data_IF_287751748005
#
_entry.id   IF_287751748005
#
_cell.length_a   1.000
_cell.length_b   1.000
_cell.length_c   1.000
_cell.angle_alpha   90.00
_cell.angle_beta   90.00
_cell.angle_gamma   90.00
#
_symmetry.space_group_name_H-M   'P 1'
#
loop_
_entity.id
_entity.type
_entity.pdbx_description
1 polymer ?
#
# COMPACT_ATOMS: atom_id res chain seq x y z
N UNK A 1 -11.48 -6.70 -4.40
CA UNK A 1 -10.15 -7.44 -4.27
C UNK A 1 -9.71 -7.85 -5.50
N UNK A 2 -8.64 -6.94 -6.56
CA UNK A 2 -8.11 -7.19 -7.55
C UNK A 2 -9.24 -7.26 -8.90
N UNK A 3 -8.86 -6.15 -9.45
CA UNK A 3 -9.41 -5.74 -11.05
C UNK A 3 -8.40 -6.56 -11.86
N UNK A 4 -8.83 -7.43 -12.99
CA UNK A 4 -7.94 -8.32 -14.00
C UNK A 4 -7.21 -7.37 -13.97
N UNK A 5 -6.73 -6.56 -14.75
CA UNK A 5 -5.80 -5.74 -15.58
C UNK A 5 -5.64 -3.99 -13.68
N UNK A 6 -6.27 -4.64 -12.99
CA UNK A 6 -5.46 -3.54 -12.07
C UNK A 6 -4.06 -2.96 -11.51
N UNK A 7 -3.11 -3.72 -11.65
CA UNK A 7 -1.88 -3.66 -11.58
C UNK A 7 -1.06 -2.81 -13.02
N UNK A 8 -1.55 -2.99 -14.27
CA UNK A 8 -0.89 -2.70 -15.59
C UNK A 8 -2.00 -1.27 -15.12
N UNK A 9 -3.16 -0.83 -14.70
CA UNK A 9 -4.25 0.38 -15.08
C UNK A 9 -3.62 1.20 -14.02
N UNK A 10 -3.40 1.13 -12.81
CA UNK A 10 -3.17 1.75 -11.73
C UNK A 10 -1.47 2.13 -11.06
N UNK A 11 -1.13 2.94 -10.93
CA UNK A 11 0.41 3.38 -10.67
C UNK A 11 0.12 2.66 -9.31
N UNK A 12 1.62 2.07 -8.67
CA UNK A 12 1.79 2.13 -7.15
C UNK A 12 2.18 3.38 -6.52
N UNK A 13 1.21 3.39 -5.20
CA UNK A 13 1.42 4.97 -4.65
C UNK A 13 2.09 4.52 -3.33
N UNK A 14 3.10 5.40 -2.57
CA UNK A 14 2.89 5.44 -1.57
C UNK A 14 2.15 6.42 -0.48
N UNK A 15 2.26 5.87 0.36
CA UNK A 15 1.78 6.45 1.66
C UNK A 15 2.31 8.48 1.77
N UNK A 16 1.39 9.44 2.16
CA UNK A 16 2.18 10.43 2.19
C UNK A 16 2.96 10.63 3.54
N UNK A 17 4.11 11.30 3.16
CA UNK A 17 4.81 11.08 4.24
C UNK A 17 5.27 12.75 4.84
N UNK A 18 4.93 13.31 6.37
CA UNK A 18 5.99 13.99 6.65
C UNK A 18 7.31 14.54 6.34
N UNK A 19 7.83 15.93 6.05
CA UNK A 19 9.17 16.32 5.77
C UNK A 19 10.06 16.11 6.72
N UNK A 20 11.14 15.89 6.61
CA UNK A 20 12.20 15.37 7.49
C UNK A 20 12.06 16.45 8.38
N UNK A 21 12.21 17.64 8.39
CA UNK A 21 12.55 18.76 8.99
C UNK A 21 11.39 18.64 10.19
N UNK A 22 10.12 18.18 9.80
CA UNK A 22 8.83 18.44 10.77
C UNK A 22 8.94 17.31 11.99
N UNK A 23 9.72 15.65 11.22
CA UNK A 23 9.39 14.88 11.87
C UNK A 23 10.52 14.72 13.19
N UNK A 24 11.29 15.29 12.68
CA UNK A 24 12.29 16.15 14.32
C UNK A 24 11.85 16.93 15.39
N UNK A 25 10.72 17.39 15.57
CA UNK A 25 10.25 18.20 16.29
C UNK A 25 9.33 17.12 17.26
N UNK A 26 8.72 16.32 16.97
CA UNK A 26 8.13 15.40 17.84
C UNK A 26 8.21 13.69 17.18
N UNK A 27 7.98 12.97 18.29
CA UNK A 27 7.79 11.26 17.97
C UNK A 27 6.68 11.11 17.26
N UNK A 28 5.83 11.74 17.35
CA UNK A 28 4.21 11.19 16.26
C UNK A 28 4.66 10.10 15.11
N UNK A 29 3.39 9.56 14.45
CA UNK A 29 3.66 8.72 13.19
C UNK A 29 4.14 9.59 12.04
N UNK A 30 4.45 9.48 11.25
CA UNK A 30 5.25 10.56 10.09
C UNK A 30 4.19 9.82 8.52
N UNK A 31 4.40 8.69 8.51
CA UNK A 31 3.30 8.27 7.56
C UNK A 31 2.04 8.24 7.71
N UNK A 32 1.05 8.85 7.03
CA UNK A 32 -0.43 9.09 6.61
C UNK A 32 -0.78 7.69 6.34
N UNK A 33 -1.70 7.55 6.78
CA UNK A 33 -2.66 6.38 5.62
C UNK A 33 -3.22 6.55 4.78
N UNK A 34 -2.98 5.68 3.97
CA UNK A 34 -4.36 6.04 2.76
C UNK A 34 -6.01 6.32 2.76
N UNK A 35 -6.60 7.29 2.35
CA UNK A 35 -7.98 7.49 1.96
C UNK A 35 -8.56 5.77 2.01
N UNK A 36 -10.14 5.80 2.41
CA UNK A 36 -10.77 4.61 1.57
C UNK A 36 -10.18 4.52 0.49
N UNK A 37 -10.49 5.68 -0.45
CA UNK A 37 -10.31 5.29 -2.05
C UNK A 37 -9.17 4.97 -2.54
N UNK A 38 -8.32 5.64 -2.05
CA UNK A 38 -6.97 5.36 -2.18
C UNK A 38 -6.54 3.86 -1.82
N UNK A 39 -6.97 3.48 -0.87
CA UNK A 39 -6.67 2.13 -0.73
C UNK A 39 -7.67 0.95 -1.19
N UNK A 40 -9.08 1.17 -2.13
CA UNK A 40 -9.73 0.68 -2.94
C UNK A 40 -8.75 0.67 -4.04
N UNK A 41 -8.10 1.29 -4.55
CA UNK A 41 -7.46 1.30 -5.76
C UNK A 41 -6.27 0.85 -6.05
N UNK A 42 -5.24 0.79 -4.80
CA UNK A 42 -3.76 0.05 -4.44
C UNK A 42 -4.44 -0.92 -4.05
N UNK A 43 -5.44 -1.56 -3.74
CA UNK A 43 -5.89 -3.24 -3.44
C UNK A 43 -6.54 -3.66 -4.59
N UNK A 44 -6.99 -3.26 -5.82
CA UNK A 44 -7.17 -3.26 -7.10
C UNK A 44 -6.41 -3.89 -7.73
N UNK A 45 -5.15 -3.36 -7.38
CA UNK A 45 -3.80 -3.59 -8.30
C UNK A 45 -3.37 -5.40 -7.80
N UNK A 46 -4.05 -5.89 -6.75
CA UNK A 46 -3.92 -7.53 -6.67
C UNK A 46 -4.09 -8.31 -7.79
N UNK A 47 -3.21 -9.43 -8.02
CA UNK A 47 -3.43 -10.09 -9.37
C UNK A 47 -4.60 -11.08 -9.16
N UNK A 48 -4.60 -11.72 -7.98
CA UNK A 48 -5.31 -12.71 -7.78
C UNK A 48 -4.65 -13.86 -8.33
N UNK A 49 -3.31 -14.41 -8.16
CA UNK A 49 -2.30 -14.78 -8.74
C UNK A 49 -2.61 -16.25 -8.53
N UNK A 50 -3.85 -17.21 -8.09
CA UNK A 50 -3.57 -17.76 -7.46
C UNK A 50 -2.92 -19.17 -6.85
N UNK A 51 -1.45 -18.83 -7.06
CA UNK A 51 -0.87 -18.87 -6.14
C UNK A 51 0.17 -18.71 -5.60
N UNK A 52 -0.67 -17.80 -4.11
CA UNK A 52 -0.28 -15.93 -3.86
C UNK A 52 1.53 -16.46 -3.21
N UNK A 53 2.37 -15.70 -3.86
CA UNK A 53 3.81 -16.46 -3.94
C UNK A 53 3.66 -14.80 -2.42
N UNK A 54 2.93 -13.50 -2.53
CA UNK A 54 3.33 -12.60 -1.44
C UNK A 54 3.08 -13.15 -0.10
N UNK A 55 2.45 -14.67 -0.06
CA UNK A 55 2.45 -14.96 1.55
C UNK A 55 3.52 -15.99 2.01
N UNK A 56 3.91 -16.39 1.01
CA UNK A 56 5.30 -17.43 1.04
C UNK A 56 6.54 -16.94 1.81
N UNK A 57 6.56 -15.86 2.22
CA UNK A 57 7.47 -15.15 3.68
C UNK A 57 7.15 -14.36 4.66
N UNK A 58 5.66 -14.76 5.12
CA UNK A 58 4.53 -14.19 6.21
C UNK A 58 5.18 -15.33 6.82
N UNK A 59 5.61 -14.83 8.26
CA UNK A 59 5.59 -15.56 9.53
C UNK A 59 4.52 -16.26 9.75
N UNK A 60 3.28 -15.59 9.53
CA UNK A 60 1.98 -16.07 10.14
C UNK A 60 0.85 -16.73 9.12
N UNK A 61 1.28 -16.92 7.89
CA UNK A 61 0.26 -17.29 6.75
C UNK A 61 0.17 -15.86 6.26
#
# INVERSE_FOLDING_TARGET
>A
MGEFKGFMKYDKQYLGELSLVDRLKHHKAYQQRFTKEDASIQSARCMDCGTPFCQTGQQYG
#
